data_IF_454311154005
#
_entry.id   IF_454311154005
#
_cell.length_a   1.000
_cell.length_b   1.000
_cell.length_c   1.000
_cell.angle_alpha   90.00
_cell.angle_beta   90.00
_cell.angle_gamma   90.00
#
_symmetry.space_group_name_H-M   'P 1'
#
loop_
_entity.id
_entity.type
_entity.pdbx_description
1 polymer ?
#
# COMPACT_ATOMS: atom_id res chain seq x y z
N UNK A 1 22.74 26.41 -2.30
CA UNK A 1 22.88 27.51 -3.11
C UNK A 1 21.50 27.79 -3.44
N UNK A 2 20.28 28.29 -2.75
CA UNK A 2 18.74 28.33 -3.18
C UNK A 2 18.86 29.73 -3.58
N UNK A 3 18.48 29.70 -4.75
CA UNK A 3 18.12 31.21 -5.73
C UNK A 3 16.78 31.38 -5.14
N UNK A 4 16.69 32.55 -4.33
CA UNK A 4 15.33 33.05 -4.20
C UNK A 4 14.55 33.71 -4.85
N UNK A 5 13.54 32.87 -5.01
CA UNK A 5 12.28 33.13 -6.27
C UNK A 5 11.69 34.16 -6.15
N UNK A 6 11.89 35.36 -5.76
CA UNK A 6 11.14 36.39 -5.56
C UNK A 6 9.85 36.84 -5.47
N UNK A 7 9.06 35.88 -4.59
CA UNK A 7 8.03 35.30 -4.19
C UNK A 7 7.35 36.80 -2.81
N UNK A 8 6.60 37.17 -2.44
CA UNK A 8 6.15 38.43 -1.77
C UNK A 8 4.99 37.72 -1.10
N UNK A 9 4.37 37.25 -1.53
CA UNK A 9 3.01 36.81 -1.12
C UNK A 9 2.40 35.61 -1.18
N UNK A 10 2.26 34.84 -0.34
CA UNK A 10 1.47 33.15 -0.21
C UNK A 10 0.09 32.86 0.20
N UNK A 11 -0.66 32.49 -0.24
CA UNK A 11 -1.96 31.90 0.17
C UNK A 11 -1.86 30.01 0.64
N UNK A 12 -1.99 29.79 1.40
CA UNK A 12 -2.37 28.23 1.94
C UNK A 12 -3.65 27.70 1.97
N UNK A 13 -4.46 27.11 1.14
CA UNK A 13 -5.53 26.88 1.76
C UNK A 13 -6.13 25.14 1.90
N UNK A 14 -6.15 24.66 2.87
CA UNK A 14 -6.46 23.77 3.17
C UNK A 14 -7.72 22.59 2.33
N UNK A 15 -6.54 21.56 1.98
CA UNK A 15 -7.91 20.24 1.42
C UNK A 15 -8.98 19.49 2.19
N UNK A 16 -9.85 19.76 2.51
CA UNK A 16 -10.62 18.26 2.99
C UNK A 16 -10.42 16.75 2.30
N UNK A 17 -9.12 16.28 2.61
CA UNK A 17 -9.84 14.55 2.29
C UNK A 17 -10.00 13.92 3.38
N UNK A 18 -10.76 12.33 2.64
CA UNK A 18 -11.42 11.60 3.27
C UNK A 18 -10.25 10.73 4.22
N UNK A 19 -10.17 9.95 5.43
CA UNK A 19 -9.87 8.71 6.09
C UNK A 19 -8.72 9.67 6.93
N UNK A 20 -8.15 10.67 7.25
CA UNK A 20 -7.56 11.60 7.77
C UNK A 20 -6.31 12.15 7.44
N UNK A 21 -6.44 11.97 6.22
CA UNK A 21 -5.13 12.32 5.41
C UNK A 21 -5.49 14.33 5.46
N UNK A 22 -4.15 15.17 5.25
CA UNK A 22 -4.36 15.92 5.35
C UNK A 22 -3.39 16.68 4.43
N UNK A 23 -3.91 17.28 2.93
CA UNK A 23 -3.23 18.35 2.11
C UNK A 23 -4.01 19.99 2.56
N UNK A 24 -3.13 20.45 1.70
CA UNK A 24 -3.34 21.74 1.49
C UNK A 24 -3.04 22.68 -0.26
N UNK A 25 -3.56 23.37 -0.88
CA UNK A 25 -2.70 24.07 -2.23
C UNK A 25 -2.02 25.21 -2.02
N UNK A 26 -1.03 25.46 -1.67
CA UNK A 26 -0.42 26.68 -1.84
C UNK A 26 -0.11 27.68 -3.56
N UNK A 27 -0.89 28.86 -3.11
CA UNK A 27 -0.14 29.55 -4.03
C UNK A 27 0.53 30.24 -3.89
N UNK A 28 1.70 30.79 -4.63
CA UNK A 28 2.78 31.76 -4.88
C UNK A 28 2.66 33.13 -5.38
N UNK A 29 2.69 34.05 -5.21
CA UNK A 29 2.90 35.13 -5.88
C UNK A 29 4.07 36.24 -6.09
N UNK A 30 4.41 37.23 -6.62
CA UNK A 30 5.09 38.48 -6.76
C UNK A 30 4.91 39.43 -6.02
N UNK A 31 4.12 39.74 -6.53
CA UNK A 31 3.59 41.10 -5.42
C UNK A 31 3.31 41.17 -4.49
N UNK A 32 4.07 41.97 -3.82
CA UNK A 32 2.81 42.00 -2.36
C UNK A 32 1.59 42.19 -1.71
N UNK A 33 0.91 41.50 -0.75
CA UNK A 33 -0.63 41.96 -0.81
C UNK A 33 -1.27 41.67 -2.03
N UNK A 34 -1.13 40.59 -3.00
CA UNK A 34 -1.71 39.91 -4.04
C UNK A 34 -2.98 39.12 -3.93
N UNK A 35 -2.88 38.32 -2.47
CA UNK A 35 -4.09 38.09 -2.35
C UNK A 35 -5.44 38.91 -1.39
N UNK A 36 -5.82 39.40 -2.47
CA UNK A 36 -7.06 39.97 -1.69
C UNK A 36 -8.43 39.23 -1.31
N UNK A 37 -9.56 39.64 -0.65
CA UNK A 37 -10.54 38.93 -0.66
C UNK A 37 -10.76 38.14 -1.69
N UNK A 38 -11.33 38.76 -2.71
CA UNK A 38 -11.68 38.12 -3.60
C UNK A 38 -11.15 37.19 -4.44
N UNK A 39 -9.58 37.68 -4.60
CA UNK A 39 -8.76 36.61 -5.27
C UNK A 39 -8.71 34.90 -4.28
N UNK A 40 -8.73 35.41 -3.02
CA UNK A 40 -9.14 34.89 -1.84
C UNK A 40 -10.29 33.57 -2.33
N UNK A 41 -11.18 34.09 -2.47
CA UNK A 41 -12.60 33.35 -2.78
C UNK A 41 -12.29 32.67 -4.16
N UNK A 42 -11.16 33.36 -5.18
CA UNK A 42 -11.47 32.65 -6.41
C UNK A 42 -10.53 31.53 -6.61
N UNK A 43 -9.46 31.80 -5.38
CA UNK A 43 -8.65 30.56 -4.85
C UNK A 43 -9.37 29.74 -4.34
N UNK A 44 -9.93 29.70 -3.27
CA UNK A 44 -10.74 28.45 -2.67
C UNK A 44 -11.79 28.07 -3.59
N UNK A 45 -12.65 28.78 -4.29
CA UNK A 45 -13.29 27.86 -5.44
C UNK A 45 -11.92 26.65 -6.38
N UNK A 46 -11.11 27.12 -6.81
CA UNK A 46 -10.43 26.45 -7.60
C UNK A 46 -9.80 25.30 -6.70
N UNK A 47 -9.61 25.14 -5.35
CA UNK A 47 -8.64 24.60 -4.25
C UNK A 47 -9.46 23.47 -3.99
N UNK A 48 -11.49 23.77 -3.93
CA UNK A 48 -12.09 22.63 -3.63
C UNK A 48 -12.46 21.86 -5.29
N UNK A 49 -12.01 22.47 -5.92
CA UNK A 49 -12.26 21.55 -7.25
C UNK A 49 -11.30 20.80 -7.80
N UNK A 50 -10.18 21.26 -6.91
CA UNK A 50 -8.39 20.51 -6.89
C UNK A 50 -8.85 19.72 -5.92
N UNK A 51 -9.46 19.71 -5.01
CA UNK A 51 -9.43 18.88 -3.99
C UNK A 51 -10.31 17.60 -4.00
N UNK A 52 -11.80 17.86 -4.55
CA UNK A 52 -11.91 17.09 -5.43
C UNK A 52 -11.65 15.68 -6.07
N UNK A 53 -10.86 16.06 -7.40
CA UNK A 53 -9.84 15.50 -7.84
C UNK A 53 -9.23 14.30 -7.15
N UNK A 54 -8.39 14.99 -6.08
CA UNK A 54 -7.61 14.54 -5.53
C UNK A 54 -7.97 13.57 -4.49
N UNK A 55 -9.40 13.73 -3.85
CA UNK A 55 -9.91 13.03 -3.15
C UNK A 55 -10.48 11.48 -3.49
N UNK A 56 -11.11 11.51 -5.13
CA UNK A 56 -11.21 10.56 -5.84
C UNK A 56 -10.20 9.24 -5.78
N UNK A 57 -8.54 10.19 -6.57
CA UNK A 57 -7.83 9.37 -6.57
C UNK A 57 -7.11 8.90 -5.11
N UNK A 58 -7.12 9.09 -4.14
CA UNK A 58 -7.24 8.80 -2.90
C UNK A 58 -7.64 7.93 -2.34
N UNK A 59 -9.06 7.95 -2.41
CA UNK A 59 -9.85 7.02 -2.21
C UNK A 59 -10.16 5.45 -3.25
N UNK A 60 -9.68 5.91 -4.53
CA UNK A 60 -9.15 4.95 -5.30
C UNK A 60 -7.84 4.01 -4.58
N UNK A 61 -6.96 4.40 -4.82
CA UNK A 61 -5.40 4.08 -4.46
C UNK A 61 -5.95 3.06 -3.50
N UNK A 62 -6.45 3.94 -1.98
CA UNK A 62 -7.06 3.40 -0.39
C UNK A 62 -7.54 1.60 -0.62
N UNK A 63 -8.68 1.84 -1.88
CA UNK A 63 -9.21 0.79 -2.27
C UNK A 63 -8.46 -0.33 -3.14
N UNK A 64 -7.59 0.28 -3.85
CA UNK A 64 -6.62 -0.76 -4.46
C UNK A 64 -5.88 -1.78 -3.41
N UNK A 65 -5.30 -0.82 -2.70
CA UNK A 65 -4.42 -1.11 -1.59
C UNK A 65 -5.39 -1.60 -0.36
N UNK A 66 -6.35 -2.02 -0.31
CA UNK A 66 -7.13 -2.92 0.82
C UNK A 66 -7.24 -4.05 -0.11
N UNK A 67 -7.55 -3.77 -1.35
CA UNK A 67 -7.80 -5.22 -2.09
C UNK A 67 -5.63 -6.18 -2.20
N UNK A 68 -5.25 -5.46 -2.55
CA UNK A 68 -3.95 -6.45 -2.51
C UNK A 68 -3.41 -6.75 -1.30
N UNK A 69 -3.86 -6.11 -0.15
CA UNK A 69 -3.29 -6.43 1.38
C UNK A 69 -4.40 -7.50 1.20
N UNK A 70 -5.37 -7.61 1.39
CA UNK A 70 -6.52 -8.70 1.39
C UNK A 70 -6.16 -10.26 0.55
N UNK A 71 -5.51 -10.14 -0.83
CA UNK A 71 -5.12 -10.92 -1.41
C UNK A 71 -3.46 -11.31 -1.35
N UNK A 72 -2.91 -10.55 -0.92
CA UNK A 72 -1.24 -10.75 -0.21
C UNK A 72 -1.49 -11.73 1.14
N UNK A 73 -2.17 -11.31 2.08
CA UNK A 73 -2.97 -12.43 3.31
C UNK A 73 -3.16 -13.62 2.85
N UNK A 74 -4.64 -13.77 2.01
CA UNK A 74 -4.95 -14.81 1.48
C UNK A 74 -3.78 -15.74 0.62
N UNK A 75 -2.71 -15.06 -0.34
CA UNK A 75 -1.69 -16.06 -0.89
C UNK A 75 -1.02 -16.18 0.05
N UNK A 76 -0.57 -16.11 1.28
CA UNK A 76 -0.15 -16.16 1.66
C UNK A 76 -0.18 -17.26 2.83
N UNK A 77 -1.20 -17.35 3.32
CA UNK A 77 -1.92 -17.88 4.27
C UNK A 77 -2.08 -19.41 3.30
N UNK A 78 -2.71 -19.50 1.48
CA UNK A 78 -2.98 -20.76 0.90
C UNK A 78 -0.83 -21.32 0.70
N UNK A 79 -0.21 -20.56 0.31
CA UNK A 79 1.20 -20.99 0.27
C UNK A 79 1.65 -21.66 1.50
N UNK A 80 1.45 -21.35 2.71
CA UNK A 80 1.92 -21.67 3.95
C UNK A 80 0.80 -23.29 4.02
N UNK A 81 -0.32 -23.41 4.23
CA UNK A 81 -1.00 -24.14 4.13
C UNK A 81 -0.62 -25.83 3.01
N UNK A 82 -0.10 -25.73 1.58
CA UNK A 82 0.38 -25.89 1.01
C UNK A 82 1.90 -26.83 1.21
N UNK A 83 2.30 -25.80 1.60
CA UNK A 83 3.85 -25.86 1.91
C UNK A 83 3.75 -27.05 3.14
N UNK A 84 2.91 -26.91 3.95
CA UNK A 84 2.73 -27.65 5.89
C UNK A 84 2.26 -29.34 4.69
N UNK A 85 1.00 -29.37 3.64
CA UNK A 85 0.67 -30.45 2.96
C UNK A 85 2.08 -31.23 2.65
N UNK A 86 3.01 -30.36 2.22
CA UNK A 86 4.19 -30.62 1.68
C UNK A 86 5.14 -31.98 2.18
N UNK A 87 5.28 -30.95 3.78
CA UNK A 87 6.21 -31.56 4.79
C UNK A 87 5.38 -32.91 5.39
N UNK A 88 4.04 -32.35 5.64
CA UNK A 88 3.37 -33.79 5.68
C UNK A 88 3.49 -35.37 5.10
N UNK A 89 4.01 -34.89 3.79
CA UNK A 89 4.08 -36.08 2.59
C UNK A 89 4.90 -36.40 2.84
N UNK A 90 6.18 -35.88 2.91
CA UNK A 90 7.76 -36.29 3.07
C UNK A 90 7.82 -36.68 4.48
N UNK A 91 7.94 -35.87 5.25
CA UNK A 91 7.94 -36.08 6.72
C UNK A 91 7.10 -37.40 7.52
N UNK A 92 5.87 -37.64 7.23
CA UNK A 92 5.07 -38.55 7.72
C UNK A 92 4.29 -38.08 8.86
N UNK A 93 4.25 -36.71 9.24
CA UNK A 93 4.23 -35.89 10.43
C UNK A 93 3.00 -35.97 10.36
N UNK A 94 2.29 -35.30 11.59
CA UNK A 94 1.02 -34.56 11.45
C UNK A 94 1.31 -32.99 11.23
N UNK A 95 -0.25 -32.11 11.07
CA UNK A 95 0.19 -30.98 10.55
C UNK A 95 0.56 -29.95 11.53
N UNK A 96 0.71 -30.09 12.38
CA UNK A 96 1.01 -29.14 13.46
C UNK A 96 2.50 -29.34 14.02
N UNK A 97 3.13 -30.26 13.39
CA UNK A 97 4.57 -30.83 14.01
C UNK A 97 5.46 -30.28 12.36
N UNK A 98 4.61 -30.52 11.09
CA UNK A 98 4.79 -29.57 9.93
C UNK A 98 4.91 -28.46 9.91
N UNK A 99 3.84 -27.83 10.62
CA UNK A 99 3.82 -26.90 10.67
C UNK A 99 4.98 -25.82 11.53
N UNK A 100 5.25 -26.89 13.00
CA UNK A 100 6.57 -26.85 13.50
C UNK A 100 8.01 -26.41 12.67
N UNK A 101 7.91 -27.59 12.00
CA UNK A 101 9.06 -27.68 11.24
C UNK A 101 9.24 -26.40 10.27
N UNK A 102 8.25 -26.45 9.94
CA UNK A 102 8.59 -24.88 8.34
C UNK A 102 8.71 -23.40 9.20
N UNK A 103 7.85 -23.60 10.94
CA UNK A 103 8.45 -22.50 11.66
C UNK A 103 10.06 -22.44 12.29
N UNK A 104 10.55 -23.81 12.43
CA UNK A 104 11.67 -23.70 12.96
C UNK A 104 12.89 -23.33 11.86
N UNK A 105 12.20 -24.18 10.52
CA UNK A 105 13.19 -23.46 8.94
C UNK A 105 13.17 -22.22 8.90
N UNK A 106 11.95 -20.98 8.99
CA UNK A 106 11.98 -19.88 8.65
C UNK A 106 12.82 -19.05 10.01
N UNK A 107 12.25 -19.48 11.05
CA UNK A 107 13.84 -19.08 12.38
C UNK A 107 14.88 -19.19 12.10
N UNK A 108 15.48 -19.92 11.92
CA UNK A 108 17.08 -20.19 11.84
C UNK A 108 17.58 -19.98 10.56
N UNK A 109 16.36 -19.59 9.20
CA UNK A 109 17.37 -19.05 8.20
C UNK A 109 16.77 -17.60 7.89
N UNK A 110 15.83 -17.23 9.44
CA UNK A 110 16.00 -15.60 9.27
C UNK A 110 15.42 -15.14 8.06
N UNK A 111 13.59 -15.73 7.65
CA UNK A 111 13.66 -15.57 6.45
C UNK A 111 11.78 -15.74 6.63
N UNK A 112 10.88 -15.01 6.11
CA UNK A 112 9.36 -14.63 5.80
C UNK A 112 9.02 -16.54 5.92
N UNK A 113 7.90 -16.87 6.72
CA UNK A 113 7.16 -17.57 6.62
C UNK A 113 6.84 -18.06 5.23
N UNK A 114 6.21 -17.04 4.57
CA UNK A 114 5.64 -17.02 3.37
C UNK A 114 6.54 -17.34 2.33
N UNK A 115 7.81 -16.64 2.36
CA UNK A 115 8.72 -16.77 1.64
C UNK A 115 9.50 -18.18 1.33
N UNK A 116 9.91 -18.67 2.71
CA UNK A 116 10.22 -19.96 2.62
C UNK A 116 9.43 -21.25 2.04
N UNK A 117 7.84 -20.90 2.41
CA UNK A 117 7.04 -21.62 1.85
C UNK A 117 7.02 -21.83 0.04
N UNK A 118 6.87 -20.35 -0.55
CA UNK A 118 6.99 -20.44 -1.86
C UNK A 118 8.45 -21.23 -2.06
N UNK A 119 9.07 -21.08 -1.71
CA UNK A 119 10.44 -21.84 -2.04
C UNK A 119 10.15 -23.60 -1.73
N UNK A 120 9.75 -23.67 -0.60
CA UNK A 120 9.30 -25.47 -0.90
C UNK A 120 7.91 -25.99 -1.97
N UNK A 121 7.28 -25.05 -2.04
CA UNK A 121 6.42 -25.26 -3.47
C UNK A 121 6.95 -25.69 -4.79
N UNK A 122 7.92 -24.39 -4.53
CA UNK A 122 9.19 -24.26 -6.00
C UNK A 122 9.86 -25.50 -5.91
N UNK A 123 10.50 -25.94 -4.80
CA UNK A 123 11.18 -27.42 -5.23
C UNK A 123 10.52 -28.64 -5.47
N UNK A 124 9.33 -28.69 -4.74
CA UNK A 124 8.44 -29.42 -5.10
C UNK A 124 7.75 -29.91 -6.46
N UNK A 125 8.31 -29.13 -7.50
CA UNK A 125 7.90 -29.13 -8.65
C UNK A 125 7.17 -28.17 -9.16
N UNK A 126 6.51 -27.53 -8.04
CA UNK A 126 5.33 -26.46 -8.53
C UNK A 126 6.27 -25.27 -8.92
N UNK A 127 5.60 -25.28 -10.44
CA UNK A 127 5.93 -24.07 -11.22
C UNK A 127 4.98 -22.89 -10.84
N UNK A 128 5.66 -22.40 -9.95
CA UNK A 128 4.74 -20.88 -9.43
C UNK A 128 2.77 -21.40 -9.79
N UNK A 129 2.47 -21.61 -8.38
CA UNK A 129 1.10 -21.66 -8.15
C UNK A 129 0.26 -20.61 -8.39
N UNK A 130 -1.14 -20.82 -10.03
CA UNK A 130 -2.00 -19.98 -10.41
C UNK A 130 -3.19 -20.04 -9.14
N UNK A 131 -3.49 -19.24 -8.77
CA UNK A 131 -4.85 -19.53 -7.67
C UNK A 131 -6.04 -19.34 -8.93
N UNK A 132 -6.66 -20.45 -9.22
CA UNK A 132 -7.65 -20.21 -9.99
C UNK A 132 -8.84 -19.88 -9.18
N UNK A 133 -9.38 -18.99 -9.26
CA UNK A 133 -10.77 -18.80 -8.81
C UNK A 133 -11.66 -18.35 -10.03
N UNK A 134 -12.11 -19.39 -10.29
CA UNK A 134 -13.63 -19.59 -11.07
C UNK A 134 -14.33 -18.99 -11.07
N UNK A 135 -15.14 -18.02 -11.97
CA UNK A 135 -16.78 -17.56 -12.59
C UNK A 135 -17.59 -17.65 -11.67
#
# INVERSE_FOLDING_TARGET
>A
MTAAVGFLSILSIPLALDGGDRAALNFYARPAAFFTPERQHTAAVFAEQAGATARAHVRLKASEKLSDDLQAAMRSRTGIDIAIGIIVAQNRCSQDEAFGILKRASMARNIKLKDLAAGIITQAGGAGTRTHFGT
#
